data_IF_582035909442
#
_entry.id   IF_582035909442
#
_cell.length_a   1.000
_cell.length_b   1.000
_cell.length_c   1.000
_cell.angle_alpha   90.00
_cell.angle_beta   90.00
_cell.angle_gamma   90.00
#
_symmetry.space_group_name_H-M   'P 1'
#
loop_
_entity.id
_entity.type
_entity.pdbx_description
1 polymer ?
#
# COMPACT_ATOMS: atom_id res chain seq x y z
N UNK A 1 24.28 31.17 71.79
CA UNK A 1 24.95 30.08 71.68
C UNK A 1 25.48 28.89 70.89
N UNK A 2 27.09 28.93 69.87
CA UNK A 2 28.03 29.11 69.94
C UNK A 2 27.89 27.02 70.28
N UNK A 3 29.16 26.64 69.61
CA UNK A 3 30.82 26.46 68.99
C UNK A 3 30.42 25.56 68.22
N UNK A 4 30.57 24.94 66.78
CA UNK A 4 32.19 25.58 66.43
C UNK A 4 33.09 24.79 66.47
N UNK A 5 34.38 23.98 65.58
CA UNK A 5 35.47 23.48 65.54
C UNK A 5 35.50 21.91 65.17
N UNK A 6 36.66 21.80 64.25
CA UNK A 6 37.30 22.06 63.14
C UNK A 6 37.78 21.34 62.28
N UNK A 7 38.03 22.27 61.08
CA UNK A 7 39.07 21.71 59.99
C UNK A 7 40.03 21.94 60.32
N UNK A 8 41.43 21.46 59.39
CA UNK A 8 41.47 21.53 57.97
C UNK A 8 42.60 20.30 57.39
N UNK A 9 42.80 20.74 56.32
CA UNK A 9 43.43 21.57 54.91
C UNK A 9 42.96 20.72 53.34
N UNK A 10 42.88 21.43 52.65
CA UNK A 10 43.17 22.77 51.90
C UNK A 10 42.78 22.87 50.07
N UNK A 11 42.60 23.02 48.90
CA UNK A 11 43.32 24.90 48.74
C UNK A 11 44.47 24.73 48.40
N UNK A 12 44.34 25.43 47.14
CA UNK A 12 43.86 26.52 46.64
C UNK A 12 44.87 26.45 44.90
N UNK A 13 43.55 26.48 43.85
CA UNK A 13 44.12 27.28 42.62
C UNK A 13 45.69 28.07 42.04
N UNK A 14 45.43 28.08 40.63
CA UNK A 14 46.22 29.12 39.45
C UNK A 14 45.95 28.59 38.43
N UNK A 15 45.33 29.39 37.50
CA UNK A 15 45.78 29.91 36.31
C UNK A 15 46.52 30.98 35.69
N UNK A 16 47.35 31.08 34.41
CA UNK A 16 46.60 32.35 33.34
C UNK A 16 47.08 31.71 32.30
N UNK A 17 46.68 32.83 31.72
CA UNK A 17 47.51 33.19 29.82
C UNK A 17 48.78 32.99 29.48
N UNK A 18 49.28 32.92 27.87
CA UNK A 18 48.72 33.40 27.14
C UNK A 18 50.29 33.72 25.79
N UNK A 19 49.76 33.65 24.64
CA UNK A 19 50.07 34.74 23.46
C UNK A 19 51.62 34.48 22.96
N UNK A 20 51.40 34.47 21.50
CA UNK A 20 52.01 34.52 20.34
C UNK A 20 53.23 34.12 19.96
N UNK A 21 53.59 34.21 18.66
CA UNK A 21 54.91 33.07 18.23
C UNK A 21 56.35 33.63 17.90
N UNK A 22 56.86 32.62 17.26
CA UNK A 22 58.38 32.88 16.57
C UNK A 22 58.26 32.88 14.98
N UNK A 23 59.20 33.15 14.35
CA UNK A 23 58.80 33.21 12.89
C UNK A 23 60.38 32.83 12.84
N UNK A 24 60.98 32.36 11.74
CA UNK A 24 62.34 32.24 10.85
C UNK A 24 63.23 30.75 10.88
N UNK A 25 63.17 30.15 9.51
CA UNK A 25 64.48 28.66 9.36
C UNK A 25 66.08 29.26 9.31
N UNK A 26 66.41 28.46 8.58
CA UNK A 26 65.98 28.16 7.20
C UNK A 26 66.61 26.36 7.57
N UNK A 27 66.44 25.49 6.63
CA UNK A 27 66.94 25.49 4.89
C UNK A 27 66.68 24.30 4.04
N UNK A 28 66.74 24.24 2.28
CA UNK A 28 66.88 23.25 1.70
C UNK A 28 67.66 21.86 2.49
N UNK A 29 67.00 20.66 2.66
CA UNK A 29 67.11 19.72 0.66
C UNK A 29 66.87 18.79 0.58
N UNK A 30 66.55 18.22 -0.83
CA UNK A 30 66.52 17.02 -1.18
C UNK A 30 64.92 16.31 -1.30
N UNK A 31 64.37 17.29 -2.34
CA UNK A 31 62.85 16.38 -3.15
C UNK A 31 63.31 15.11 -4.11
N UNK A 32 63.52 14.15 -3.35
CA UNK A 32 63.41 12.77 -3.86
C UNK A 32 62.37 11.63 -3.39
N UNK A 33 61.08 12.27 -4.40
CA UNK A 33 60.40 10.61 -4.87
C UNK A 33 59.95 10.09 -3.98
N UNK A 34 59.17 9.59 -3.43
CA UNK A 34 58.20 8.72 -3.36
C UNK A 34 56.06 9.00 -3.89
N UNK A 35 56.09 8.95 -4.89
CA UNK A 35 54.52 9.12 -5.06
C UNK A 35 54.04 7.47 -5.04
N UNK A 36 53.60 7.24 -3.52
CA UNK A 36 52.92 6.34 -3.54
C UNK A 36 51.45 6.21 -3.78
N UNK A 37 50.88 5.36 -4.61
CA UNK A 37 49.77 4.86 -5.27
C UNK A 37 48.55 5.40 -4.65
N UNK A 38 47.88 6.57 -4.53
CA UNK A 38 46.19 6.69 -3.61
C UNK A 38 45.73 5.65 -4.86
N UNK A 39 45.17 4.48 -4.55
CA UNK A 39 44.58 3.69 -4.97
C UNK A 39 43.03 4.31 -4.85
N UNK A 40 42.77 5.11 -5.89
CA UNK A 40 40.95 5.61 -5.57
C UNK A 40 40.36 4.17 -5.60
N UNK A 41 39.96 3.76 -4.51
CA UNK A 41 38.65 2.57 -4.95
C UNK A 41 37.15 4.00 -4.38
N UNK A 42 37.07 4.07 -6.15
CA UNK A 42 35.79 4.13 -6.74
C UNK A 42 35.15 2.99 -6.45
N UNK A 43 34.34 3.07 -5.46
CA UNK A 43 33.24 2.33 -5.19
C UNK A 43 32.46 2.14 -6.36
N UNK A 44 32.01 2.12 -7.51
CA UNK A 44 31.18 1.60 -8.74
C UNK A 44 29.92 1.73 -7.62
N UNK A 45 29.25 2.83 -7.55
CA UNK A 45 27.94 2.63 -6.97
C UNK A 45 26.93 2.79 -7.98
N UNK A 46 26.64 1.14 -8.22
CA UNK A 46 25.76 0.36 -9.17
C UNK A 46 24.12 0.89 -8.75
N UNK A 47 23.92 1.78 -9.61
CA UNK A 47 22.79 2.29 -9.77
C UNK A 47 21.83 1.31 -10.37
N UNK A 48 21.09 0.30 -8.86
CA UNK A 48 20.41 -0.47 -9.51
C UNK A 48 19.62 -0.19 -10.34
N UNK A 49 18.80 -0.94 -11.29
CA UNK A 49 17.44 -0.16 -11.59
C UNK A 49 16.66 -0.63 -11.19
N UNK A 50 15.73 -0.03 -10.61
CA UNK A 50 14.05 0.33 -9.92
C UNK A 50 12.99 -0.94 -10.89
N UNK A 51 12.48 -1.40 -10.22
CA UNK A 51 11.62 -2.60 -10.86
C UNK A 51 10.11 -1.58 -10.64
N UNK A 52 9.30 -1.72 -11.75
CA UNK A 52 8.03 -1.18 -11.40
C UNK A 52 6.51 -2.27 -10.92
N UNK A 53 6.53 -1.41 -9.74
CA UNK A 53 5.59 -2.50 -8.85
C UNK A 53 4.02 -1.68 -9.15
N UNK A 54 3.28 -2.42 -10.04
CA UNK A 54 2.05 -1.59 -9.53
C UNK A 54 0.73 -2.45 -8.52
N UNK A 55 0.56 -1.75 -7.14
CA UNK A 55 -0.20 -1.83 -6.82
C UNK A 55 -1.58 -1.66 -6.26
N UNK A 56 -2.26 -2.85 -6.34
CA UNK A 56 -4.33 -2.54 -5.93
C UNK A 56 -4.69 -2.78 -4.71
N UNK A 57 -5.64 -2.21 -4.35
CA UNK A 57 -6.11 -1.92 -2.85
C UNK A 57 -7.16 -3.56 -2.36
N UNK A 58 -7.80 -3.11 -1.06
CA UNK A 58 -8.56 -3.75 -1.06
C UNK A 58 -9.86 -2.61 -1.28
N UNK A 59 -11.68 -3.63 -0.91
CA UNK A 59 -12.39 -2.68 -0.13
C UNK A 59 -11.89 -1.72 0.93
N UNK A 60 -12.31 -0.49 1.14
CA UNK A 60 -12.21 0.97 1.98
C UNK A 60 -11.70 2.07 1.61
N UNK A 61 -10.81 1.72 0.05
CA UNK A 61 -10.64 2.43 -0.92
C UNK A 61 -11.57 3.73 -2.18
N UNK A 62 -12.79 3.13 -1.46
CA UNK A 62 -13.82 3.94 -2.44
C UNK A 62 -14.27 4.82 -1.99
N UNK A 63 -14.50 5.77 -3.16
CA UNK A 63 -16.02 6.81 -2.60
C UNK A 63 -16.67 6.99 -4.09
N UNK A 64 -17.49 7.92 -3.90
CA UNK A 64 -18.13 8.19 -5.16
C UNK A 64 -17.45 8.90 -5.79
N UNK A 65 -17.84 9.42 -7.28
CA UNK A 65 -16.40 10.27 -8.14
C UNK A 65 -15.30 9.84 -7.98
N UNK A 66 -15.20 8.70 -8.00
CA UNK A 66 -13.42 8.46 -7.55
C UNK A 66 -13.07 8.12 -9.59
N UNK A 67 -12.11 8.86 -9.84
CA UNK A 67 -11.67 8.99 -11.35
C UNK A 67 -12.48 9.63 -11.92
N UNK A 68 -13.63 10.47 -11.30
CA UNK A 68 -14.39 11.12 -12.67
C UNK A 68 -13.41 11.84 -13.58
N UNK A 69 -12.53 12.91 -12.73
CA UNK A 69 -11.73 13.72 -14.13
C UNK A 69 -11.03 12.83 -15.04
N UNK A 70 -10.50 11.45 -14.99
CA UNK A 70 -10.19 10.48 -16.06
C UNK A 70 -11.35 10.48 -16.79
N UNK A 71 -12.80 10.30 -16.04
CA UNK A 71 -13.50 9.09 -16.91
C UNK A 71 -14.08 10.73 -17.83
N UNK A 72 -13.74 11.71 -17.25
CA UNK A 72 -14.42 12.86 -18.26
C UNK A 72 -13.33 13.40 -19.32
N UNK A 73 -12.04 13.47 -19.15
CA UNK A 73 -11.04 14.24 -19.65
C UNK A 73 -9.69 13.17 -20.35
N UNK A 74 -9.74 11.89 -19.79
CA UNK A 74 -9.00 10.74 -20.74
C UNK A 74 -9.53 9.67 -21.28
N UNK A 75 -9.70 9.69 -22.67
CA UNK A 75 -10.11 8.58 -23.39
C UNK A 75 -10.23 7.65 -22.92
N UNK A 76 -8.89 7.02 -22.96
CA UNK A 76 -8.77 5.33 -22.82
C UNK A 76 -8.78 5.05 -21.68
N UNK A 77 -8.80 5.84 -20.13
CA UNK A 77 -10.07 5.26 -19.35
C UNK A 77 -11.60 5.03 -19.40
N UNK A 78 -11.72 6.28 -19.78
CA UNK A 78 -13.45 5.79 -20.42
C UNK A 78 -13.50 4.66 -20.88
N UNK A 79 -12.94 4.67 -22.19
CA UNK A 79 -13.70 3.05 -22.97
C UNK A 79 -12.75 1.95 -22.24
N UNK A 80 -12.19 2.04 -21.09
CA UNK A 80 -12.32 0.67 -20.15
C UNK A 80 -13.56 0.53 -19.31
N UNK A 81 -13.88 2.32 -18.54
CA UNK A 81 -14.98 1.89 -17.86
C UNK A 81 -16.02 1.47 -18.26
N UNK A 82 -16.47 2.57 -19.81
CA UNK A 82 -17.38 1.93 -20.62
C UNK A 82 -17.80 0.36 -21.11
N UNK A 83 -16.62 -0.39 -21.32
CA UNK A 83 -16.47 -1.78 -21.59
C UNK A 83 -16.74 -2.57 -20.66
N UNK A 84 -16.44 -1.93 -19.14
CA UNK A 84 -16.63 -2.65 -18.27
C UNK A 84 -17.97 -2.61 -17.55
N UNK A 85 -18.63 -1.67 -17.68
CA UNK A 85 -19.60 -1.37 -17.04
C UNK A 85 -20.75 -2.05 -18.00
N UNK A 86 -20.47 -2.34 -19.57
CA UNK A 86 -21.37 -3.02 -20.30
C UNK A 86 -21.35 -4.21 -19.46
N UNK A 87 -20.59 -4.91 -19.55
CA UNK A 87 -20.44 -6.56 -18.73
C UNK A 87 -21.14 -6.36 -17.85
N UNK A 88 -20.61 -5.62 -16.61
CA UNK A 88 -21.64 -5.33 -15.28
C UNK A 88 -23.00 -5.23 -15.57
N UNK A 89 -23.68 -4.72 -16.21
CA UNK A 89 -24.78 -4.49 -16.85
C UNK A 89 -25.43 -5.71 -16.90
N UNK A 90 -24.48 -6.94 -17.63
CA UNK A 90 -25.62 -7.70 -17.76
C UNK A 90 -25.89 -8.48 -16.85
N UNK A 91 -24.83 -8.58 -15.86
CA UNK A 91 -25.08 -9.40 -14.70
C UNK A 91 -25.70 -8.25 -13.62
N UNK A 92 -25.68 -7.35 -12.95
CA UNK A 92 -26.38 -6.87 -12.23
C UNK A 92 -27.15 -5.88 -12.38
N UNK A 93 -27.78 -5.56 -13.65
CA UNK A 93 -29.35 -5.21 -13.91
C UNK A 93 -29.17 -3.68 -13.93
N UNK A 94 -27.89 -3.41 -13.75
CA UNK A 94 -28.16 -1.74 -13.17
C UNK A 94 -26.48 -1.42 -13.88
N UNK A 95 -26.24 -0.18 -14.23
CA UNK A 95 -24.85 0.40 -14.36
C UNK A 95 -23.75 0.70 -13.07
N UNK A 96 -23.14 0.32 -12.80
CA UNK A 96 -21.71 0.96 -12.05
C UNK A 96 -21.32 1.86 -12.47
N UNK A 97 -21.29 2.71 -13.84
CA UNK A 97 -21.02 4.57 -13.92
C UNK A 97 -21.48 4.66 -13.40
N UNK A 98 -22.98 4.75 -13.76
CA UNK A 98 -24.00 5.33 -13.71
C UNK A 98 -23.89 5.95 -12.34
N UNK A 99 -23.87 4.69 -11.43
CA UNK A 99 -23.88 4.81 -9.72
C UNK A 99 -23.50 5.23 -9.39
N UNK A 100 -21.93 5.54 -9.52
CA UNK A 100 -20.74 5.69 -9.34
C UNK A 100 -20.15 7.90 -9.58
N UNK A 101 -20.91 7.75 -10.65
CA UNK A 101 -21.08 9.53 -11.05
C UNK A 101 -21.96 10.02 -10.91
N UNK A 102 -23.20 9.53 -9.97
CA UNK A 102 -24.83 9.95 -9.65
C UNK A 102 -25.03 11.30 -8.86
N UNK A 103 -25.35 11.41 -8.30
CA UNK A 103 -25.53 12.30 -7.58
C UNK A 103 -25.02 12.47 -6.20
N UNK A 104 -24.49 11.56 -5.75
CA UNK A 104 -23.66 11.42 -4.12
C UNK A 104 -22.27 12.09 -4.71
N UNK A 105 -21.89 12.56 -3.61
CA UNK A 105 -20.72 13.62 -3.63
C UNK A 105 -19.65 12.64 -3.05
N UNK A 106 -17.96 12.91 -2.85
CA UNK A 106 -17.14 12.40 -2.45
C UNK A 106 -17.15 12.23 -0.89
N UNK A 107 -18.03 12.98 -0.33
CA UNK A 107 -17.79 12.74 1.52
C UNK A 107 -19.58 11.78 1.60
N UNK A 108 -19.66 11.20 0.56
CA UNK A 108 -21.21 10.42 0.94
C UNK A 108 -20.26 8.74 1.12
N UNK A 109 -21.60 7.59 1.81
CA UNK A 109 -20.94 6.72 1.90
C UNK A 109 -20.97 5.83 0.69
N UNK A 110 -20.13 5.51 -0.09
CA UNK A 110 -19.92 4.23 -0.97
C UNK A 110 -19.81 3.18 -0.43
N UNK A 111 -21.28 2.48 0.11
CA UNK A 111 -20.77 1.20 1.09
C UNK A 111 -21.68 0.15 0.28
N UNK A 112 -22.70 -0.20 -0.65
CA UNK A 112 -22.89 -1.15 -1.30
C UNK A 112 -22.15 -1.86 -1.77
N UNK A 113 -22.10 -3.18 -1.23
CA UNK A 113 -21.04 -4.23 -1.79
C UNK A 113 -20.83 -4.84 -3.61
N UNK A 114 -22.24 -4.98 -3.88
CA UNK A 114 -22.69 -4.84 -5.17
C UNK A 114 -22.12 -4.05 -6.21
N UNK A 115 -21.57 -2.85 -5.65
CA UNK A 115 -21.69 -1.39 -6.58
C UNK A 115 -20.04 -1.14 -6.35
N UNK A 116 -19.34 -1.58 -4.44
CA UNK A 116 -18.44 -1.04 -4.81
C UNK A 116 -17.29 -1.98 -5.15
N UNK A 117 -17.50 -2.92 -5.17
CA UNK A 117 -16.80 -4.28 -5.47
C UNK A 117 -16.06 -3.76 -6.72
N UNK A 118 -17.46 -4.24 -7.72
CA UNK A 118 -17.16 -4.10 -9.59
C UNK A 118 -16.77 -2.40 -9.97
N UNK A 119 -16.97 -1.28 -9.00
CA UNK A 119 -16.70 -0.17 -9.10
C UNK A 119 -14.82 -0.29 -8.70
N UNK A 120 -14.05 -0.78 -7.73
CA UNK A 120 -12.85 -0.79 -7.64
C UNK A 120 -11.99 -1.32 -8.39
N UNK A 121 -12.47 -2.47 -8.46
CA UNK A 121 -12.04 -3.31 -10.07
C UNK A 121 -11.70 -2.72 -11.19
N UNK A 122 -12.50 -2.03 -11.54
CA UNK A 122 -13.42 -1.15 -13.09
C UNK A 122 -12.07 0.21 -12.77
N UNK A 123 -12.31 1.03 -12.13
CA UNK A 123 -11.23 1.99 -11.82
C UNK A 123 -10.00 1.55 -11.69
N UNK A 124 -9.19 0.70 -10.84
CA UNK A 124 -8.11 0.46 -10.97
C UNK A 124 -7.39 -0.45 -12.37
N UNK A 125 -8.49 -1.08 -12.57
CA UNK A 125 -7.91 -1.89 -14.38
C UNK A 125 -7.92 -0.58 -15.34
N UNK A 126 -8.87 -0.08 -15.12
CA UNK A 126 -8.91 1.38 -16.16
C UNK A 126 -7.62 2.08 -16.00
N UNK A 127 -7.33 2.76 -14.64
CA UNK A 127 -5.88 3.37 -14.54
C UNK A 127 -4.86 2.72 -15.26
N UNK A 128 -4.64 1.34 -14.51
CA UNK A 128 -3.49 0.82 -14.88
C UNK A 128 -3.32 0.67 -16.71
N UNK A 129 -4.00 0.44 -17.20
CA UNK A 129 -4.54 0.71 -18.35
C UNK A 129 -3.99 2.26 -18.99
N UNK A 130 -4.36 3.07 -18.43
CA UNK A 130 -4.32 4.00 -18.77
C UNK A 130 -2.35 5.17 -18.79
N UNK A 131 -2.03 3.80 -17.69
CA UNK A 131 -1.17 4.29 -17.01
C UNK A 131 0.15 3.31 -18.08
N UNK A 132 0.10 2.21 -18.48
CA UNK A 132 0.47 1.23 -19.49
C UNK A 132 0.17 1.98 -20.95
N UNK A 133 -0.79 2.64 -21.50
CA UNK A 133 -0.78 3.25 -22.82
C UNK A 133 0.13 4.62 -22.78
N UNK A 134 0.33 5.35 -21.42
CA UNK A 134 1.58 6.35 -20.98
C UNK A 134 3.13 5.74 -20.78
N UNK A 135 2.94 4.72 -21.56
CA UNK A 135 4.20 4.00 -21.71
C UNK A 135 4.82 3.61 -20.44
N UNK A 136 4.38 3.24 -18.98
CA UNK A 136 4.76 2.71 -18.02
C UNK A 136 4.15 1.73 -18.10
N UNK A 137 5.18 0.98 -18.17
CA UNK A 137 4.77 -1.43 -17.96
C UNK A 137 5.39 -1.32 -16.26
N UNK A 138 4.66 -2.35 -15.68
CA UNK A 138 4.85 -3.21 -14.60
C UNK A 138 5.82 -4.03 -15.32
N UNK A 139 6.64 -4.16 -14.06
CA UNK A 139 7.86 -5.24 -13.57
C UNK A 139 7.38 -6.37 -12.72
N UNK A 140 6.45 -5.82 -11.98
CA UNK A 140 5.28 -7.00 -11.46
C UNK A 140 4.29 -6.32 -10.79
N UNK A 141 3.29 -7.25 -10.08
CA UNK A 141 1.79 -6.72 -9.33
C UNK A 141 1.68 -7.27 -8.33
N UNK A 142 0.90 -6.45 -7.72
CA UNK A 142 0.99 -6.77 -6.35
C UNK A 142 -0.78 -6.14 -5.86
N UNK A 143 -1.57 -7.53 -5.49
CA UNK A 143 -3.02 -7.56 -4.70
C UNK A 143 -2.42 -7.51 -3.63
N UNK A 144 -3.54 -6.74 -2.73
CA UNK A 144 -4.33 -6.46 -1.47
C UNK A 144 -5.55 -6.38 -1.58
N UNK A 145 -6.40 -7.70 -1.06
CA UNK A 145 -7.60 -7.99 -0.92
C UNK A 145 -8.13 -8.11 -2.01
N UNK A 146 -9.47 -7.28 -2.24
CA UNK A 146 -9.91 -7.52 -4.14
C UNK A 146 -9.29 -6.68 -5.05
N UNK A 147 -7.87 -5.84 -4.59
CA UNK A 147 -7.15 -5.20 -5.56
C UNK A 147 -6.22 -6.59 -6.40
N UNK A 148 -6.16 -8.06 -5.96
CA UNK A 148 -6.10 -9.17 -6.11
C UNK A 148 -6.58 -9.54 -7.68
N UNK A 149 -7.46 -9.09 -8.40
CA UNK A 149 -8.48 -9.63 -8.94
C UNK A 149 -8.14 -8.53 -10.43
N UNK A 150 -7.61 -7.39 -9.95
CA UNK A 150 -7.11 -6.67 -10.62
C UNK A 150 -5.91 -6.74 -10.68
N UNK A 151 -4.40 -6.79 -10.27
CA UNK A 151 -3.59 -7.31 -10.07
C UNK A 151 -3.47 -8.55 -11.04
N UNK A 152 -3.98 -9.81 -10.89
CA UNK A 152 -4.03 -10.62 -11.70
C UNK A 152 -4.40 -10.62 -13.20
N UNK A 153 -5.56 -9.83 -13.09
CA UNK A 153 -6.20 -8.91 -15.07
C UNK A 153 -4.83 -8.37 -15.34
N UNK A 154 -4.76 -7.45 -14.94
CA UNK A 154 -3.15 -6.56 -15.45
C UNK A 154 -2.21 -7.55 -15.56
N UNK A 155 -1.55 -8.04 -14.71
CA UNK A 155 -0.39 -9.33 -15.34
C UNK A 155 -0.76 -9.86 -16.24
N UNK A 156 -1.69 -9.64 -16.82
CA UNK A 156 -1.90 -10.85 -18.03
C UNK A 156 -2.67 -12.25 -17.42
N UNK A 157 -2.62 -12.16 -16.21
CA UNK A 157 -2.89 -13.75 -16.17
C UNK A 157 -4.18 -14.49 -15.74
N UNK A 158 -5.19 -13.28 -16.13
CA UNK A 158 -6.50 -14.38 -16.32
C UNK A 158 -7.82 -13.03 -16.92
N UNK A 159 -8.08 -13.47 -17.81
CA UNK A 159 -8.98 -11.94 -18.78
C UNK A 159 -9.75 -11.27 -17.96
N UNK A 160 -10.40 -10.06 -18.36
CA UNK A 160 -10.11 -8.62 -17.48
C UNK A 160 -12.20 -9.66 -17.23
N UNK A 161 -12.66 -9.51 -18.55
CA UNK A 161 -14.15 -10.14 -18.29
C UNK A 161 -14.44 -11.13 -17.14
N UNK A 162 -13.61 -12.19 -17.26
CA UNK A 162 -13.31 -13.48 -16.38
C UNK A 162 -13.27 -13.08 -14.65
N UNK A 163 -12.25 -11.88 -14.34
CA UNK A 163 -12.27 -11.16 -13.46
C UNK A 163 -13.52 -10.21 -12.73
N UNK A 164 -13.66 -9.25 -13.77
CA UNK A 164 -15.09 -8.65 -13.49
C UNK A 164 -15.99 -9.38 -13.26
N UNK A 165 -16.14 -10.56 -13.61
CA UNK A 165 -17.82 -11.61 -13.84
C UNK A 165 -17.24 -12.46 -12.39
N UNK A 166 -16.21 -12.59 -12.04
CA UNK A 166 -15.68 -13.42 -10.46
C UNK A 166 -15.94 -12.60 -9.42
N UNK A 167 -15.56 -11.05 -9.69
CA UNK A 167 -15.86 -9.99 -8.41
C UNK A 167 -17.42 -9.53 -8.14
N UNK A 168 -17.84 -9.49 -9.08
CA UNK A 168 -19.50 -9.41 -9.37
C UNK A 168 -19.88 -10.66 -8.45
N UNK A 169 -19.63 -11.92 -8.93
CA UNK A 169 -20.15 -12.91 -8.03
C UNK A 169 -19.45 -13.38 -6.40
N UNK A 170 -18.58 -12.47 -6.54
CA UNK A 170 -18.08 -12.61 -5.05
C UNK A 170 -18.67 -11.82 -3.86
N UNK A 171 -19.01 -10.84 -4.76
CA UNK A 171 -19.86 -9.88 -4.25
C UNK A 171 -21.37 -10.09 -3.37
N UNK A 172 -22.32 -10.89 -4.91
CA UNK A 172 -22.97 -11.67 -4.39
C UNK A 172 -22.90 -12.65 -3.13
N UNK A 173 -22.03 -13.47 -3.28
CA UNK A 173 -21.70 -14.59 -2.33
C UNK A 173 -21.81 -13.99 -1.18
N UNK A 174 -21.10 -12.88 -0.62
CA UNK A 174 -20.41 -12.17 0.37
C UNK A 174 -22.74 -11.49 1.24
N UNK A 175 -23.34 -10.86 0.38
CA UNK A 175 -24.36 -10.51 0.28
C UNK A 175 -25.13 -11.56 0.97
N UNK A 176 -25.15 -12.66 0.13
CA UNK A 176 -26.25 -13.93 0.74
C UNK A 176 -26.13 -14.74 1.72
N UNK A 177 -24.70 -14.55 2.32
CA UNK A 177 -24.31 -15.85 3.18
C UNK A 177 -23.26 -15.11 4.58
N UNK A 178 -23.24 -13.95 4.17
CA UNK A 178 -22.30 -13.15 5.15
C UNK A 178 -23.03 -12.07 6.04
N UNK A 179 -22.93 -12.67 7.73
CA UNK A 179 -23.46 -11.85 8.42
C UNK A 179 -22.54 -10.40 8.49
N UNK A 180 -23.48 -8.77 8.93
CA UNK A 180 -22.99 -8.02 9.04
C UNK A 180 -22.07 -7.42 9.57
N UNK A 181 -21.38 -6.66 9.73
CA UNK A 181 -20.00 -5.97 10.62
C UNK A 181 -19.35 -5.05 9.95
N UNK A 182 -17.96 -4.84 10.14
CA UNK A 182 -17.57 -3.72 9.58
C UNK A 182 -16.17 -4.00 9.92
N UNK A 183 -15.00 -2.85 10.26
CA UNK A 183 -13.57 -2.74 9.86
C UNK A 183 -13.22 -1.54 10.72
N UNK A 184 -12.73 -1.30 11.72
CA UNK A 184 -12.01 -0.55 12.32
C UNK A 184 -10.31 -0.30 12.35
N UNK A 185 -10.24 0.98 11.59
CA UNK A 185 -8.23 1.07 11.55
C UNK A 185 -7.86 1.39 12.58
N UNK A 186 -6.67 1.31 13.08
CA UNK A 186 -6.23 1.67 14.51
C UNK A 186 -4.69 2.29 14.22
N UNK A 187 -5.04 3.55 14.86
CA UNK A 187 -3.48 4.20 14.30
C UNK A 187 -3.04 4.12 15.90
N UNK A 188 -2.12 2.99 15.94
CA UNK A 188 -1.71 2.24 17.42
C UNK A 188 -0.59 1.31 17.04
N UNK A 189 0.23 0.72 17.91
CA UNK A 189 0.72 -0.31 17.83
C UNK A 189 0.00 -1.92 17.78
N UNK A 190 0.26 -2.72 17.43
CA UNK A 190 -0.35 -4.21 16.76
C UNK A 190 -0.53 -4.37 18.37
N UNK A 191 0.68 -4.50 19.55
CA UNK A 191 0.86 -5.15 20.48
C UNK A 191 -0.55 -4.81 21.71
N UNK A 192 -1.28 -3.55 21.51
CA UNK A 192 -2.56 -3.23 22.13
C UNK A 192 -3.38 -4.40 21.76
N UNK A 193 -3.20 -5.01 20.70
CA UNK A 193 -4.54 -6.05 20.41
C UNK A 193 -4.14 -7.25 21.61
N UNK A 194 -3.04 -7.63 20.86
CA UNK A 194 -2.06 -8.38 21.46
C UNK A 194 -2.07 -8.84 23.11
N UNK A 195 -2.48 -7.28 23.91
CA UNK A 195 -2.66 -7.16 25.38
C UNK A 195 -3.94 -6.99 25.91
N UNK A 196 -4.89 -7.17 25.04
CA UNK A 196 -6.02 -6.71 25.36
C UNK A 196 -7.02 -7.70 24.80
N UNK A 197 -8.02 -8.83 26.05
CA UNK A 197 -8.59 -9.87 26.25
C UNK A 197 -9.59 -9.21 25.79
N UNK A 198 -9.89 -7.83 25.71
CA UNK A 198 -11.41 -7.43 25.49
C UNK A 198 -11.50 -7.35 23.66
N UNK A 199 -10.23 -7.02 23.01
CA UNK A 199 -11.01 -6.36 21.97
C UNK A 199 -10.57 -7.87 21.16
N UNK A 200 -9.30 -9.27 21.27
CA UNK A 200 -9.42 -10.31 21.72
C UNK A 200 -10.90 -11.10 21.43
N UNK A 201 -11.41 -11.03 22.27
CA UNK A 201 -12.94 -11.61 22.76
C UNK A 201 -14.14 -10.88 21.24
N UNK A 202 -13.75 -9.94 20.59
CA UNK A 202 -14.90 -8.89 19.66
C UNK A 202 -14.49 -8.94 18.77
N UNK A 203 -13.39 -9.19 18.20
CA UNK A 203 -12.30 -8.59 16.86
C UNK A 203 -11.13 -9.30 16.42
N UNK A 204 -11.17 -9.71 15.34
CA UNK A 204 -9.61 -10.30 14.60
C UNK A 204 -9.14 -9.01 13.99
N UNK A 205 -7.73 -9.24 14.04
CA UNK A 205 -6.68 -8.48 13.05
C UNK A 205 -6.55 -8.43 11.79
N UNK A 206 -7.36 -7.87 10.70
CA UNK A 206 -7.65 -8.33 9.53
C UNK A 206 -5.58 -7.48 8.34
N UNK A 207 -5.32 -7.08 9.07
CA UNK A 207 -3.79 -6.31 8.27
C UNK A 207 -3.47 -5.57 9.37
N UNK A 208 -2.01 -5.77 9.41
CA UNK A 208 -0.90 -5.28 9.82
C UNK A 208 0.10 -4.56 8.88
N UNK A 209 -0.29 -3.02 8.76
CA UNK A 209 0.14 -2.19 7.60
C UNK A 209 1.59 -1.66 7.70
N UNK A 210 1.94 -1.39 9.35
CA UNK A 210 2.74 -0.85 8.92
C UNK A 210 3.12 -0.39 10.76
N UNK A 211 4.00 -0.07 11.27
CA UNK A 211 4.56 -0.44 13.22
C UNK A 211 3.40 0.29 14.05
N UNK A 212 2.74 1.35 13.55
CA UNK A 212 1.74 1.95 14.20
C UNK A 212 0.84 2.16 13.69
N UNK A 213 -0.03 1.28 12.69
CA UNK A 213 -1.20 1.02 12.47
C UNK A 213 -1.62 -0.46 11.77
N UNK A 214 -3.13 -0.90 12.38
CA UNK A 214 -3.28 -2.36 12.22
C UNK A 214 -5.10 -2.01 11.63
N UNK A 215 -5.57 -2.78 11.34
CA UNK A 215 -7.21 -3.07 10.91
C UNK A 215 -7.46 -3.97 11.98
N UNK A 216 -8.74 -3.77 12.53
CA UNK A 216 -9.62 -4.50 13.40
C UNK A 216 -10.70 -5.09 12.36
N UNK A 217 -10.97 -6.44 12.50
CA UNK A 217 -12.26 -6.88 12.00
C UNK A 217 -13.59 -7.63 13.12
N UNK A 218 -14.71 -7.14 13.13
CA UNK A 218 -16.25 -7.37 13.70
C UNK A 218 -16.84 -7.52 13.34
N UNK A 219 -17.97 -8.26 13.92
CA UNK A 219 -19.28 -8.39 14.27
C UNK A 219 -20.30 -6.84 14.58
N UNK A 220 -21.04 -6.87 13.67
CA UNK A 220 -21.84 -5.37 14.03
C UNK A 220 -22.53 -5.08 15.61
N UNK A 221 -22.83 -6.06 16.28
CA UNK A 221 -22.77 -6.67 17.66
C UNK A 221 -21.77 -5.47 18.52
N UNK A 222 -20.32 -6.16 18.13
CA UNK A 222 -19.17 -5.55 18.63
C UNK A 222 -18.43 -4.11 18.28
N UNK A 223 -18.68 -3.62 17.03
CA UNK A 223 -18.00 -2.09 16.60
C UNK A 223 -18.14 -1.59 17.38
N UNK A 224 -19.79 -0.59 17.89
CA UNK A 224 -20.03 0.51 19.04
C UNK A 224 -18.96 -0.01 20.25
N UNK A 225 -18.85 -0.74 20.73
CA UNK A 225 -18.05 -1.28 21.85
C UNK A 225 -16.68 -1.42 22.16
N UNK A 226 -15.94 -1.59 20.86
CA UNK A 226 -14.37 -1.56 20.33
C UNK A 226 -14.44 -0.22 20.40
N UNK A 227 -15.08 1.07 19.28
CA UNK A 227 -14.96 2.13 18.84
C UNK A 227 -14.78 3.19 20.56
N UNK A 228 -15.87 2.74 21.66
CA UNK A 228 -15.84 3.32 22.56
C UNK A 228 -14.39 2.92 23.54
N UNK A 229 -14.12 1.40 23.22
CA UNK A 229 -12.58 1.00 24.22
C UNK A 229 -11.91 2.00 23.87
N UNK A 230 -11.56 1.93 22.14
CA UNK A 230 -9.99 2.63 21.81
C UNK A 230 -10.30 4.48 22.23
N UNK A 231 -11.42 4.82 21.85
CA UNK A 231 -11.89 6.46 22.21
C UNK A 231 -10.97 6.52 23.92
N UNK A 232 -11.36 6.02 25.22
CA UNK A 232 -11.64 5.47 26.33
C UNK A 232 -10.12 5.49 26.11
N UNK A 233 -9.20 4.45 25.78
CA UNK A 233 -7.80 4.57 25.69
C UNK A 233 -7.03 5.61 25.01
N UNK A 234 -7.50 6.75 24.65
CA UNK A 234 -7.05 7.84 23.74
C UNK A 234 -6.37 6.95 22.58
N UNK A 235 -6.76 6.05 21.64
CA UNK A 235 -6.46 5.42 20.64
C UNK A 235 -6.67 6.03 19.69
N UNK A 236 -6.36 6.63 18.55
CA UNK A 236 -6.99 7.13 17.33
C UNK A 236 -6.96 6.00 16.60
N UNK A 237 -8.79 5.87 16.31
CA UNK A 237 -9.43 4.78 15.01
C UNK A 237 -10.49 5.31 14.31
N UNK A 238 -10.50 4.92 13.26
CA UNK A 238 -11.73 4.83 12.39
C UNK A 238 -12.56 3.92 11.59
N UNK A 239 -13.60 3.76 11.88
CA UNK A 239 -14.66 3.12 11.17
C UNK A 239 -14.57 3.19 9.49
N UNK A 240 -13.79 1.66 8.99
CA UNK A 240 -13.41 1.47 7.54
C UNK A 240 -15.07 1.93 6.87
N UNK A 241 -15.32 2.48 5.54
CA UNK A 241 -16.77 2.24 5.00
C UNK A 241 -16.78 0.63 4.02
N UNK A 242 -17.12 -0.24 4.94
CA UNK A 242 -17.26 -1.79 4.88
C UNK A 242 -18.45 -2.26 5.76
N UNK A 243 -19.42 -2.91 4.92
CA UNK A 243 -20.79 -3.48 5.84
C UNK A 243 -20.00 -4.94 6.41
N UNK A 244 -19.02 -5.42 5.86
CA UNK A 244 -18.97 -6.99 6.25
C UNK A 244 -17.31 -7.19 6.98
N UNK A 245 -16.89 -7.65 8.02
CA UNK A 245 -15.85 -8.17 8.17
C UNK A 245 -15.21 -9.29 7.63
N UNK A 246 -14.71 -8.44 6.78
CA UNK A 246 -13.58 -9.70 6.04
C UNK A 246 -12.04 -9.75 6.65
N UNK A 247 -11.73 -10.45 6.20
CA UNK A 247 -10.37 -11.22 6.83
C UNK A 247 -10.15 -11.80 7.66
N UNK A 248 -11.70 -12.79 8.05
CA UNK A 248 -12.14 -12.83 9.21
C UNK A 248 -13.15 -14.55 9.30
N UNK A 249 -13.36 -14.82 10.11
CA UNK A 249 -14.13 -15.88 10.42
C UNK A 249 -15.25 -15.93 9.75
N UNK A 250 -15.99 -14.76 10.19
CA UNK A 250 -17.68 -14.01 10.02
C UNK A 250 -17.99 -14.19 8.38
N UNK A 251 -16.61 -14.23 7.35
CA UNK A 251 -16.72 -14.47 6.35
C UNK A 251 -16.78 -15.86 6.10
N UNK A 252 -16.49 -16.97 6.35
CA UNK A 252 -16.66 -18.36 6.67
C UNK A 252 -17.63 -18.85 5.70
N UNK A 253 -18.87 -18.58 5.90
CA UNK A 253 -20.29 -18.79 5.45
C UNK A 253 -20.32 -18.95 3.77
N UNK A 254 -19.21 -17.64 2.91
CA UNK A 254 -19.33 -18.00 1.69
C UNK A 254 -18.32 -19.30 1.42
N UNK A 255 -17.38 -20.15 1.95
CA UNK A 255 -16.63 -20.68 1.29
C UNK A 255 -16.69 -21.66 0.02
N UNK A 256 -17.77 -22.35 0.58
CA UNK A 256 -17.94 -23.38 -0.32
C UNK A 256 -18.69 -23.17 -1.30
N UNK A 257 -19.52 -22.16 -1.64
CA UNK A 257 -20.32 -21.36 -2.74
C UNK A 257 -18.89 -20.50 -3.58
N UNK A 258 -18.47 -20.07 -2.49
CA UNK A 258 -17.17 -19.29 -3.61
C UNK A 258 -15.81 -20.24 -4.25
N UNK A 259 -16.01 -21.56 -3.76
CA UNK A 259 -15.18 -22.18 -4.42
C UNK A 259 -15.43 -23.28 -5.55
N UNK A 260 -17.38 -23.40 -5.10
CA UNK A 260 -17.73 -23.85 -6.71
C UNK A 260 -17.77 -22.84 -7.78
N UNK A 261 -17.84 -21.22 -7.36
CA UNK A 261 -18.37 -21.07 -8.45
C UNK A 261 -17.19 -19.85 -8.66
N UNK A 262 -15.63 -19.97 -8.33
CA UNK A 262 -14.66 -18.86 -8.62
C UNK A 262 -13.39 -20.39 -8.99
N UNK A 263 -13.86 -21.54 -9.91
CA UNK A 263 -12.77 -21.97 -10.27
C UNK A 263 -11.63 -21.47 -11.15
N UNK A 264 -10.36 -21.68 -10.78
CA UNK A 264 -9.09 -20.78 -11.24
C UNK A 264 -8.72 -21.27 -12.61
N UNK A 265 -9.89 -22.25 -13.48
CA UNK A 265 -9.70 -22.78 -14.89
C UNK A 265 -8.75 -22.12 -15.87
N UNK A 266 -9.09 -20.67 -15.71
CA UNK A 266 -8.84 -19.95 -16.72
C UNK A 266 -7.72 -19.02 -16.18
N UNK A 267 -6.98 -19.05 -15.15
CA UNK A 267 -6.06 -18.29 -14.64
C UNK A 267 -4.54 -18.99 -15.19
N UNK A 268 -4.07 -18.48 -15.58
CA UNK A 268 -2.19 -18.84 -15.98
C UNK A 268 -1.40 -18.11 -15.41
N UNK A 269 -0.34 -18.16 -14.36
CA UNK A 269 0.82 -17.78 -13.89
C UNK A 269 2.33 -17.51 -15.16
N UNK A 270 1.72 -17.27 -16.54
CA UNK A 270 2.54 -17.28 -17.17
C UNK A 270 3.10 -15.82 -17.62
N UNK A 271 2.39 -14.97 -16.97
CA UNK A 271 2.60 -13.54 -17.27
C UNK A 271 3.32 -12.27 -16.51
N UNK A 272 3.32 -11.19 -16.28
CA UNK A 272 3.85 -10.58 -15.38
C UNK A 272 3.79 -11.18 -13.47
N UNK A 273 5.11 -11.29 -13.12
CA UNK A 273 5.00 -11.62 -11.95
C UNK A 273 3.83 -11.24 -10.87
N UNK A 274 3.47 -11.97 -9.95
CA UNK A 274 1.53 -11.23 -9.07
C UNK A 274 2.30 -11.69 -7.74
N UNK A 275 2.47 -11.00 -6.93
CA UNK A 275 2.37 -10.66 -5.65
C UNK A 275 1.11 -10.83 -4.67
N UNK A 276 0.48 -10.91 -3.82
CA UNK A 276 -0.37 -11.60 -2.94
C UNK A 276 -0.58 -11.57 -1.27
N UNK A 277 -0.90 -10.56 -0.70
CA UNK A 277 -0.86 -10.34 0.61
C UNK A 277 -1.79 -11.39 1.33
N UNK A 278 -2.58 -12.75 0.72
CA UNK A 278 -3.26 -13.28 1.78
C UNK A 278 -2.06 -14.30 1.49
N UNK A 279 -1.10 -14.87 -0.01
CA UNK A 279 0.01 -16.02 0.21
C UNK A 279 0.99 -15.46 0.89
N UNK A 280 1.21 -13.92 0.98
CA UNK A 280 2.02 -13.43 1.89
C UNK A 280 3.74 -13.50 0.64
N UNK A 281 3.82 -13.18 -0.49
CA UNK A 281 5.01 -13.13 -1.56
C UNK A 281 4.55 -13.47 -2.79
N UNK A 282 4.96 -13.21 -3.69
CA UNK A 282 4.57 -14.06 -5.24
C UNK A 282 4.56 -15.13 -5.19
N UNK A 283 3.43 -15.42 -5.96
CA UNK A 283 2.51 -16.53 -6.65
C UNK A 283 2.99 -17.41 -7.66
N UNK A 284 3.98 -18.34 -7.35
CA UNK A 284 4.14 -19.58 -8.21
C UNK A 284 3.33 -21.09 -8.64
N UNK A 285 2.22 -20.73 -8.08
CA UNK A 285 1.11 -21.46 -8.22
C UNK A 285 -0.64 -21.09 -8.04
N UNK A 286 -1.26 -21.19 -8.56
CA UNK A 286 -2.44 -20.84 -8.02
C UNK A 286 -3.33 -22.08 -7.22
N UNK A 287 -3.83 -21.37 -5.96
CA UNK A 287 -4.26 -22.53 -4.83
C UNK A 287 -5.42 -23.11 -5.42
N UNK A 288 -6.31 -23.94 -5.02
CA UNK A 288 -7.77 -24.17 -5.73
C UNK A 288 -8.82 -22.93 -4.85
N UNK A 289 -8.20 -22.37 -4.12
CA UNK A 289 -9.64 -22.02 -2.45
C UNK A 289 -8.76 -20.82 -2.52
N UNK A 290 -7.94 -19.86 -3.65
CA UNK A 290 -7.21 -19.14 -3.71
C UNK A 290 -8.22 -17.79 -3.42
N UNK A 291 -9.23 -17.06 -3.83
CA UNK A 291 -10.01 -16.44 -3.86
C UNK A 291 -10.72 -16.36 -2.24
N UNK A 292 -10.72 -17.20 -1.75
CA UNK A 292 -11.47 -17.77 -0.25
C UNK A 292 -10.22 -17.60 0.61
N UNK A 293 -9.25 -17.71 0.41
CA UNK A 293 -8.15 -17.13 1.04
C UNK A 293 -7.37 -15.44 1.65
N UNK A 294 -8.13 -15.32 -0.12
CA UNK A 294 -7.89 -13.79 -0.32
C UNK A 294 -9.32 -12.98 0.86
N UNK A 295 -10.05 -13.26 0.93
CA UNK A 295 -11.14 -12.91 1.41
C UNK A 295 -11.07 -13.04 3.00
N UNK A 296 -10.27 -14.35 3.42
CA UNK A 296 -10.57 -15.18 5.07
C UNK A 296 -8.97 -14.55 5.64
N UNK A 297 -7.88 -14.46 5.00
CA UNK A 297 -6.78 -14.44 5.61
C UNK A 297 -6.47 -12.81 5.91
N UNK A 298 -5.42 -12.60 6.91
CA UNK A 298 -5.25 -11.39 7.19
C UNK A 298 -4.21 -10.80 6.28
N UNK A 299 -4.54 -9.36 5.45
CA UNK A 299 -3.53 -8.90 4.47
C UNK A 299 -1.95 -8.42 5.05
N UNK A 300 -1.17 -9.52 4.81
CA UNK A 300 0.13 -9.88 5.06
C UNK A 300 1.19 -8.53 4.47
N UNK A 301 1.04 -7.32 4.08
CA UNK A 301 0.89 -6.33 3.27
C UNK A 301 2.56 -5.98 3.23
N UNK A 302 2.49 -5.75 4.91
CA UNK A 302 4.10 -5.75 5.40
C UNK A 302 5.16 -6.85 5.18
N UNK A 303 4.86 -8.17 5.02
CA UNK A 303 5.63 -9.09 5.13
C UNK A 303 6.08 -9.25 3.31
N UNK A 304 4.86 -9.21 2.82
CA UNK A 304 5.12 -9.14 1.27
C UNK A 304 6.33 -7.84 1.02
N UNK A 305 5.89 -6.67 0.97
CA UNK A 305 7.06 -5.37 0.89
C UNK A 305 8.38 -6.05 1.37
N UNK A 306 8.63 -6.58 2.23
CA UNK A 306 10.05 -6.94 2.69
C UNK A 306 10.38 -8.25 2.01
N UNK A 307 9.85 -9.12 1.53
CA UNK A 307 10.15 -10.14 0.28
C UNK A 307 10.58 -8.89 -0.82
N UNK A 308 9.76 -8.31 -1.35
CA UNK A 308 9.86 -7.36 -2.57
C UNK A 308 11.67 -6.77 -2.39
N UNK A 309 11.48 -5.97 -1.43
CA UNK A 309 12.64 -5.01 -0.99
C UNK A 309 14.40 -6.13 -1.13
N UNK A 310 13.89 -7.25 -0.65
CA UNK A 310 15.23 -8.03 -0.44
C UNK A 310 15.87 -8.53 -2.40
N UNK A 311 14.91 -8.43 -3.23
CA UNK A 311 15.20 -8.44 -4.81
C UNK A 311 15.74 -7.20 -5.54
N UNK A 312 15.87 -6.22 -4.78
CA UNK A 312 16.63 -4.73 -4.49
C UNK A 312 15.14 -3.70 -4.95
N UNK A 313 15.71 -2.50 -5.02
CA UNK A 313 14.70 -1.47 -5.29
C UNK A 313 13.76 -1.29 -6.38
N UNK A 314 12.21 -1.21 -5.85
CA UNK A 314 11.18 -0.58 -6.54
C UNK A 314 10.84 0.72 -6.43
N UNK A 315 9.93 1.31 -7.87
CA UNK A 315 9.49 1.88 -7.89
C UNK A 315 7.92 1.86 -8.02
N UNK A 316 7.16 1.73 -6.61
CA UNK A 316 5.93 1.32 -6.47
C UNK A 316 4.95 2.13 -6.74
N UNK A 317 3.96 1.86 -7.48
CA UNK A 317 2.95 2.58 -8.21
C UNK A 317 2.06 2.27 -7.52
N UNK A 318 1.15 3.04 -6.92
CA UNK A 318 -0.05 2.51 -6.15
C UNK A 318 -1.51 3.20 -7.09
N UNK A 319 -2.10 2.51 -7.58
CA UNK A 319 -3.05 2.47 -8.55
C UNK A 319 -4.66 2.63 -7.83
N UNK A 320 -4.75 2.23 -6.49
CA UNK A 320 -5.96 2.47 -5.85
C UNK A 320 -6.59 3.94 -5.96
N UNK A 321 -7.84 3.67 -5.80
CA UNK A 321 -8.78 4.91 -5.80
C UNK A 321 -8.38 5.96 -4.79
N UNK A 322 -7.73 5.88 -3.74
CA UNK A 322 -7.58 6.59 -2.08
C UNK A 322 -5.60 6.75 -2.68
N UNK A 323 -5.35 6.14 -3.15
CA UNK A 323 -3.72 6.08 -2.30
C UNK A 323 -3.06 5.16 -1.12
N UNK A 324 -3.44 4.13 -0.91
CA UNK A 324 -3.72 3.96 0.62
C UNK A 324 -2.71 2.97 0.62
N UNK A 325 -2.15 2.13 -0.46
CA UNK A 325 -0.66 1.26 -0.62
C UNK A 325 0.81 1.99 -0.04
N UNK A 326 0.81 3.13 -1.06
CA UNK A 326 1.54 4.76 -1.26
C UNK A 326 1.88 5.30 0.33
N UNK A 327 0.50 5.54 0.88
CA UNK A 327 0.84 5.60 2.57
C UNK A 327 1.17 4.66 3.22
N UNK A 328 0.98 3.43 3.12
CA UNK A 328 1.54 2.50 3.99
C UNK A 328 3.10 2.59 3.75
N UNK A 329 3.51 2.20 2.46
CA UNK A 329 5.21 2.49 2.21
C UNK A 329 5.83 3.34 2.79
N UNK A 330 5.02 4.76 2.80
CA UNK A 330 5.67 6.02 3.44
C UNK A 330 5.78 5.67 4.94
N UNK A 331 5.59 4.92 5.64
CA UNK A 331 5.50 4.56 6.64
C UNK A 331 6.62 3.13 6.98
N UNK A 332 6.33 2.53 6.39
CA UNK A 332 7.02 0.73 6.25
C UNK A 332 8.45 0.86 5.89
N UNK A 333 8.77 1.56 4.69
CA UNK A 333 9.84 1.90 4.27
C UNK A 333 10.79 2.66 5.21
N UNK A 334 12.48 2.47 5.26
CA UNK A 334 12.92 3.00 5.96
C UNK A 334 13.43 4.19 5.08
N UNK A 335 13.56 5.19 5.40
CA UNK A 335 14.61 6.90 5.29
C UNK A 335 15.65 6.71 4.25
N UNK A 336 16.21 5.59 4.45
CA UNK A 336 17.50 5.70 3.31
C UNK A 336 16.84 4.38 2.08
N UNK A 337 15.66 3.80 2.24
CA UNK A 337 15.57 3.08 0.97
C UNK A 337 15.97 3.00 -0.26
N UNK A 338 16.34 2.66 -0.97
CA UNK A 338 16.33 2.97 -2.36
C UNK A 338 15.48 2.97 -3.17
N UNK A 339 14.11 2.38 -2.74
CA UNK A 339 12.79 2.11 -3.32
C UNK A 339 11.93 3.93 -3.08
N UNK A 340 10.98 3.88 -4.23
CA UNK A 340 9.91 5.37 -4.30
C UNK A 340 9.34 5.01 -4.13
N UNK A 341 7.65 5.89 -4.02
CA UNK A 341 6.27 5.27 -3.86
C UNK A 341 5.62 6.18 -4.46
N UNK A 342 4.66 6.13 -5.58
CA UNK A 342 3.63 7.13 -6.15
C UNK A 342 1.89 6.69 -5.60
N UNK A 343 1.56 7.36 -5.99
CA UNK A 343 0.00 7.31 -6.09
C UNK A 343 -0.39 7.99 -7.50
N UNK A 344 -1.46 7.10 -8.13
CA UNK A 344 -1.92 7.88 -9.84
C UNK A 344 -2.97 8.43 -9.07
N UNK A 345 -4.21 8.26 -7.98
CA UNK A 345 -5.08 9.00 -7.62
C UNK A 345 -5.09 8.87 -6.06
N UNK A 346 -5.76 10.65 -5.82
CA UNK A 346 -6.05 10.85 -4.35
C UNK A 346 -7.57 10.84 -4.50
N UNK A 347 -8.28 11.07 -3.56
CA UNK A 347 -9.43 11.75 -3.43
C UNK A 347 -9.76 12.88 -3.62
N UNK A 348 -8.71 14.14 -3.07
CA UNK A 348 -8.95 15.35 -3.30
C UNK A 348 -8.33 16.61 -4.54
N UNK A 349 -7.74 15.41 -5.46
CA UNK A 349 -6.45 15.81 -6.64
C UNK A 349 -7.45 16.17 -7.87
N UNK A 350 -7.02 16.95 -8.82
CA UNK A 350 -7.10 16.91 -9.66
C UNK A 350 -6.53 15.97 -10.47
N UNK A 351 -7.23 14.33 -10.54
CA UNK A 351 -6.89 13.23 -11.22
C UNK A 351 -6.07 13.58 -12.36
N UNK A 352 -6.26 14.10 -13.64
CA UNK A 352 -5.71 13.86 -15.14
C UNK A 352 -3.96 14.54 -14.38
N UNK A 353 -4.67 16.46 -14.19
CA UNK A 353 -3.55 16.87 -13.99
C UNK A 353 -1.90 16.26 -13.20
N UNK A 354 -2.59 15.39 -11.83
CA UNK A 354 -1.71 14.53 -10.76
C UNK A 354 -1.27 13.43 -11.46
N UNK A 355 -1.93 12.92 -12.35
CA UNK A 355 -1.26 11.56 -12.95
C UNK A 355 -0.46 11.59 -14.03
N UNK A 356 -0.75 12.92 -14.98
CA UNK A 356 0.51 13.84 -15.88
C UNK A 356 1.56 14.24 -15.44
N UNK A 357 2.06 14.63 -13.76
CA UNK A 357 3.10 14.78 -12.68
C UNK A 357 3.60 14.04 -12.52
N UNK A 358 2.93 12.90 -11.72
CA UNK A 358 3.52 11.54 -11.46
C UNK A 358 3.90 10.62 -12.76
N UNK A 359 3.20 10.77 -13.53
CA UNK A 359 4.03 9.73 -14.78
C UNK A 359 5.73 10.39 -15.39
N UNK A 360 5.64 11.75 -15.31
CA UNK A 360 6.21 12.87 -15.97
C UNK A 360 7.94 12.56 -14.97
N UNK A 361 7.52 12.81 -13.57
CA UNK A 361 8.57 11.96 -12.62
C UNK A 361 9.26 10.68 -12.75
N UNK A 362 7.75 9.85 -13.18
CA UNK A 362 8.69 8.54 -13.20
C UNK A 362 9.63 8.41 -14.54
N UNK A 363 9.32 8.79 -15.55
CA UNK A 363 9.71 9.11 -16.70
C UNK A 363 11.04 9.62 -16.52
N UNK A 364 11.55 10.92 -16.13
CA UNK A 364 12.71 11.80 -16.05
C UNK A 364 13.70 10.43 -14.91
N UNK A 365 12.85 10.30 -14.07
CA UNK A 365 13.51 9.48 -12.96
C UNK A 365 14.35 8.50 -14.35
N UNK A 366 13.55 7.58 -15.17
CA UNK A 366 13.92 6.17 -16.26
C UNK A 366 15.41 7.18 -16.73
N UNK A 367 14.88 8.07 -17.06
CA UNK A 367 15.90 8.92 -18.47
C UNK A 367 17.29 9.15 -18.22
N UNK A 368 17.20 9.70 -16.58
CA UNK A 368 18.55 9.83 -16.02
C UNK A 368 19.39 8.54 -15.34
N UNK A 369 18.72 7.81 -15.58
CA UNK A 369 19.81 5.87 -15.43
C UNK A 369 20.09 5.50 -16.49
N UNK A 370 19.71 6.16 -17.70
CA UNK A 370 19.82 5.95 -18.97
C UNK A 370 21.11 6.63 -19.75
N UNK A 371 21.84 7.93 -18.97
CA UNK A 371 22.75 8.68 -19.54
C UNK A 371 23.74 7.99 -18.74
N UNK A 372 23.71 7.17 -17.55
CA UNK A 372 25.02 7.44 -16.54
C UNK A 372 25.21 6.09 -16.85
N UNK A 373 24.99 5.23 -17.84
CA UNK A 373 25.44 4.25 -18.20
C UNK A 373 25.83 3.64 -19.71
#
# INVERSE_FOLDING_TARGET
>A
MASDRRKPRGALRGKPAGWRTPRHGPANDSLRARRAGCVRCHAEVRVMKRKIAFMFSGQGSQYYQMGRGLYEQNPAFRAWMDRMDSLARDSLGASVVAALYGPNGKGEPFVDIRLTHPAIFMVEFALAKTVIELGIEPDCTLGASLGTFAALAIAGCWPMEDALASVIRQARLIERHCPKGGMIAVLGEPALYDASPFLQARSVIAGRNFASHFVLSAPESNLASIEHFLERAAVTSQRVPVQYPFHAPWIDPMRAALIEACGAGNIRLSGTPVYCCASGGMLDRMPDDYFWQVARKEIAFTRVISKMEQSGPFDYFDLSPSGTLSTFLKYLLPAQTGSRHFSAMLPFSRETEFLTSVISQLRANRKNLAVET
#
